data_IF_821383326117
#
_entry.id   IF_821383326117
#
_cell.length_a   1.000
_cell.length_b   1.000
_cell.length_c   1.000
_cell.angle_alpha   90.00
_cell.angle_beta   90.00
_cell.angle_gamma   90.00
#
_symmetry.space_group_name_H-M   'P 1'
#
loop_
_entity.id
_entity.type
_entity.pdbx_description
1 polymer ?
#
# COMPACT_ATOMS: atom_id res chain seq x y z
N UNK A 1 7.96 -2.56 -21.71
CA UNK A 1 7.36 -1.93 -20.52
C UNK A 1 6.27 -2.09 -20.77
N UNK A 2 5.32 -2.87 -20.02
CA UNK A 2 3.98 -2.53 -20.04
C UNK A 2 3.61 -1.58 -19.39
N UNK A 3 2.54 -0.89 -20.47
CA UNK A 3 1.66 0.41 -20.20
C UNK A 3 1.01 0.41 -18.76
N UNK A 4 1.05 0.77 -17.44
CA UNK A 4 0.49 0.77 -16.06
C UNK A 4 -0.53 1.92 -16.71
N UNK A 5 -0.50 2.88 -17.54
CA UNK A 5 -1.35 3.55 -17.95
C UNK A 5 -2.92 3.52 -18.18
N UNK A 6 -3.41 2.44 -18.60
CA UNK A 6 -4.78 2.21 -18.92
C UNK A 6 -5.78 1.64 -17.69
N UNK A 7 -4.99 1.33 -16.21
CA UNK A 7 -5.72 1.02 -15.50
C UNK A 7 -6.01 1.59 -14.02
N UNK A 8 -5.38 2.79 -14.16
CA UNK A 8 -5.39 3.63 -13.36
C UNK A 8 -5.14 4.83 -13.36
N UNK A 9 -6.77 5.58 -13.72
CA UNK A 9 -6.26 7.10 -13.89
C UNK A 9 -6.46 7.28 -12.75
N UNK A 10 -5.88 8.91 -12.79
CA UNK A 10 -5.22 9.86 -11.48
C UNK A 10 -4.44 9.07 -10.91
N UNK A 11 -3.82 8.08 -10.68
CA UNK A 11 -2.82 7.80 -9.45
C UNK A 11 -1.19 8.40 -10.05
N UNK A 12 -1.26 8.82 -10.87
CA UNK A 12 0.34 9.90 -11.09
C UNK A 12 -0.09 11.37 -10.28
N UNK A 13 -1.40 11.56 -9.96
CA UNK A 13 -1.18 12.53 -9.48
C UNK A 13 -1.03 12.23 -8.16
N UNK A 14 -1.37 11.10 -7.50
CA UNK A 14 -1.26 10.55 -5.96
C UNK A 14 0.16 10.22 -5.35
N UNK A 15 1.36 10.46 -6.56
CA UNK A 15 2.93 10.50 -6.49
C UNK A 15 3.31 11.73 -6.46
N UNK A 16 4.20 11.34 -5.40
CA UNK A 16 4.48 13.02 -4.62
C UNK A 16 6.15 13.10 -4.81
N UNK A 17 6.88 12.26 -3.93
CA UNK A 17 8.48 12.28 -3.90
C UNK A 17 9.01 10.94 -4.28
N UNK A 18 9.92 10.41 -4.88
CA UNK A 18 10.81 9.71 -5.01
C UNK A 18 11.63 8.94 -3.59
N UNK A 19 11.53 7.54 -3.22
CA UNK A 19 12.06 6.87 -2.39
C UNK A 19 12.25 5.04 -2.85
N UNK A 20 12.90 4.48 -2.12
CA UNK A 20 13.34 3.33 -2.18
C UNK A 20 12.38 2.46 -1.55
N UNK A 21 11.23 1.67 -2.85
CA UNK A 21 9.95 0.79 -2.90
C UNK A 21 10.97 -0.44 -2.37
N UNK A 22 11.83 -1.05 -2.32
CA UNK A 22 12.30 -2.01 -2.13
C UNK A 22 12.76 -2.21 -0.39
N UNK A 23 13.46 -1.31 0.12
CA UNK A 23 13.16 -0.69 1.37
C UNK A 23 11.85 -0.67 2.62
N UNK A 24 10.84 -0.07 1.40
CA UNK A 24 9.53 -0.11 1.73
C UNK A 24 9.15 -1.24 1.90
N UNK A 25 9.26 -2.35 0.90
CA UNK A 25 8.48 -3.51 1.02
C UNK A 25 9.30 -4.19 2.45
N UNK A 26 10.84 -4.38 2.51
CA UNK A 26 11.09 -4.73 3.16
C UNK A 26 10.92 -4.11 4.93
N UNK A 27 10.61 -3.12 4.76
CA UNK A 27 10.04 -2.55 6.38
C UNK A 27 8.74 -3.33 6.56
N UNK A 28 7.27 -3.31 5.08
CA UNK A 28 6.53 -3.88 5.23
C UNK A 28 6.48 -5.63 5.86
N UNK A 29 7.78 -6.17 5.50
CA UNK A 29 7.97 -7.68 5.62
C UNK A 29 9.07 -8.16 6.88
N UNK A 30 8.94 -6.28 8.13
CA UNK A 30 10.03 -7.05 9.22
C UNK A 30 8.90 -8.27 9.99
N UNK A 31 7.73 -7.81 10.40
CA UNK A 31 6.50 -8.89 10.85
C UNK A 31 6.00 -9.75 9.51
N UNK A 32 6.66 -11.25 9.41
CA UNK A 32 6.01 -11.88 8.28
C UNK A 32 4.72 -12.22 8.31
N UNK A 33 4.55 -12.37 9.73
CA UNK A 33 3.13 -13.45 9.74
C UNK A 33 1.92 -12.46 9.65
N UNK A 34 2.19 -11.02 9.99
CA UNK A 34 1.48 -10.01 9.53
C UNK A 34 1.04 -9.81 7.63
N UNK A 35 2.63 -9.65 7.37
CA UNK A 35 2.01 -9.38 5.90
C UNK A 35 1.95 -10.46 5.15
N UNK A 36 2.41 -11.93 5.35
CA UNK A 36 1.06 -13.05 5.13
C UNK A 36 0.09 -13.26 5.15
N UNK A 37 -0.57 -12.94 6.34
CA UNK A 37 -1.96 -12.29 6.57
C UNK A 37 -2.76 -11.58 5.80
N UNK A 38 -2.15 -10.78 5.11
CA UNK A 38 -2.46 -9.80 4.16
C UNK A 38 -2.88 -10.69 2.83
N UNK A 39 -2.43 -12.23 2.29
CA UNK A 39 -2.62 -12.56 1.16
C UNK A 39 -1.92 -11.90 0.23
N UNK A 40 -1.44 -11.35 0.08
CA UNK A 40 -0.52 -10.39 -1.35
C UNK A 40 -0.23 -11.31 -2.71
N UNK A 41 -1.01 -11.15 -3.14
CA UNK A 41 -0.71 -12.21 -4.17
C UNK A 41 -0.07 -11.12 -5.48
N UNK A 42 0.26 -10.16 -5.56
CA UNK A 42 0.99 -9.49 -6.66
C UNK A 42 1.88 -8.16 -6.01
N UNK A 43 3.18 -7.62 -6.32
CA UNK A 43 3.98 -6.34 -5.78
C UNK A 43 4.11 -5.98 -7.31
N UNK A 44 3.42 -4.51 -7.65
CA UNK A 44 3.72 -3.90 -9.05
C UNK A 44 5.15 -2.37 -7.99
N UNK A 45 5.75 -2.22 -8.69
CA UNK A 45 6.93 -1.07 -8.55
C UNK A 45 6.61 0.10 -9.16
N UNK A 46 5.98 1.33 -9.10
CA UNK A 46 6.29 1.98 -9.88
C UNK A 46 7.25 3.25 -10.12
N UNK A 47 7.98 2.42 -10.58
CA UNK A 47 9.54 3.19 -10.72
C UNK A 47 9.94 3.27 -8.86
N UNK A 48 10.83 4.33 -8.46
CA UNK A 48 10.97 4.85 -7.66
C UNK A 48 10.14 5.66 -6.53
N UNK A 49 8.79 5.58 -7.14
CA UNK A 49 7.25 6.84 -6.56
C UNK A 49 6.50 6.30 -5.97
N UNK A 50 5.91 4.75 -5.59
CA UNK A 50 5.34 4.33 -5.51
C UNK A 50 5.17 2.85 -5.41
N UNK A 51 4.85 1.97 -4.35
CA UNK A 51 4.04 0.14 -4.24
C UNK A 51 2.87 -0.25 -4.14
N UNK A 52 2.57 -0.98 -5.51
CA UNK A 52 1.52 -1.51 -5.55
C UNK A 52 1.58 -3.27 -4.63
N UNK A 53 0.10 -3.13 -3.54
CA UNK A 53 0.07 -4.77 -3.61
C UNK A 53 -1.65 -5.02 -3.90
N UNK A 54 -1.52 -5.98 -4.68
CA UNK A 54 -2.96 -6.99 -4.48
C UNK A 54 -2.60 -7.86 -3.89
N UNK A 55 -3.48 -7.12 -2.53
CA UNK A 55 -4.45 -7.93 -1.38
C UNK A 55 -5.09 -8.67 -1.66
N UNK A 56 -5.86 -10.10 -0.33
CA UNK A 56 -6.77 -10.26 -0.33
C UNK A 56 -7.14 -10.29 1.42
N UNK A 57 -7.07 -9.73 1.91
CA UNK A 57 -7.20 -9.35 3.40
C UNK A 57 -9.20 -9.52 3.88
N UNK A 58 -9.15 -9.62 4.90
CA UNK A 58 -10.37 -9.95 5.50
C UNK A 58 -10.95 -8.34 5.37
N UNK A 59 -10.68 -7.08 5.53
CA UNK A 59 -11.36 -6.13 5.59
C UNK A 59 -10.87 -5.51 4.08
N UNK A 60 -10.12 -5.34 4.31
CA UNK A 60 -9.74 -5.11 1.93
C UNK A 60 -9.12 -6.56 1.14
N UNK A 61 -9.95 -6.16 0.14
CA UNK A 61 -9.68 -7.31 -1.49
C UNK A 61 -9.58 -6.31 -2.39
N UNK A 62 -8.12 -6.55 -2.94
CA UNK A 62 -7.81 -5.36 -4.08
C UNK A 62 -6.35 -4.80 -3.86
N UNK A 63 -6.64 -3.89 -4.38
CA UNK A 63 -5.20 -3.09 -4.65
C UNK A 63 -5.02 -1.87 -3.67
N UNK A 64 -3.57 -2.19 -2.93
CA UNK A 64 -2.89 -0.64 -1.86
C UNK A 64 -2.19 -0.59 -2.50
N UNK A 65 -1.89 1.17 -2.51
CA UNK A 65 -1.39 2.09 -3.41
C UNK A 65 -0.27 2.50 -2.05
N UNK A 66 0.82 2.89 -2.08
CA UNK A 66 1.60 3.17 -1.06
C UNK A 66 2.88 4.18 -1.64
N UNK A 67 2.74 5.75 -1.61
CA UNK A 67 3.88 7.06 -1.82
C UNK A 67 4.76 7.28 -0.75
N UNK A 68 5.50 7.88 -0.81
CA UNK A 68 6.05 8.68 0.28
C UNK A 68 5.61 10.10 -0.25
N UNK A 69 5.36 10.95 0.59
CA UNK A 69 5.03 12.16 0.62
C UNK A 69 5.84 13.36 0.77
N UNK A 70 5.62 15.01 0.37
CA UNK A 70 6.69 15.58 0.50
C UNK A 70 7.10 15.92 2.05
N UNK A 71 6.49 15.59 2.83
CA UNK A 71 6.72 15.82 4.42
C UNK A 71 7.64 14.67 4.87
N UNK A 72 7.83 13.33 4.00
CA UNK A 72 8.80 12.49 4.47
C UNK A 72 7.84 11.32 5.74
N UNK A 73 6.58 11.59 4.85
CA UNK A 73 5.89 10.23 5.40
C UNK A 73 5.32 9.87 4.27
N UNK A 74 4.52 8.27 4.93
CA UNK A 74 3.83 7.76 4.08
C UNK A 74 2.37 7.82 3.65
N UNK A 75 1.78 7.89 2.50
CA UNK A 75 0.80 7.74 2.47
C UNK A 75 -0.38 6.71 1.68
N UNK A 76 -1.05 5.68 1.76
CA UNK A 76 -1.98 4.97 1.33
C UNK A 76 -2.68 4.75 0.86
N UNK A 77 -3.52 4.65 -0.06
CA UNK A 77 -5.15 4.36 -0.76
C UNK A 77 -5.42 2.89 -1.04
N UNK A 78 -6.30 2.84 0.05
CA UNK A 78 -7.23 1.11 -0.49
C UNK A 78 -8.22 1.22 -1.78
N UNK A 79 -7.69 0.61 -2.58
CA UNK A 79 -8.32 1.08 -4.01
C UNK A 79 -9.56 -0.54 -3.91
N UNK A 80 -11.02 -0.53 -4.11
CA UNK A 80 -11.50 -1.56 -4.80
C UNK A 80 -11.87 -1.74 -6.17
N UNK A 81 -11.95 -0.80 -6.72
CA UNK A 81 -12.25 -0.80 -8.33
C UNK A 81 -11.11 -0.08 -8.89
N UNK A 82 -10.93 -0.63 -10.46
CA UNK A 82 -10.29 0.29 -11.15
C UNK A 82 -10.06 2.26 -11.03
N UNK A 83 -11.47 2.54 -10.67
CA UNK A 83 -11.94 4.01 -10.15
C UNK A 83 -12.05 4.52 -9.23
N UNK A 84 -11.93 3.96 -8.25
CA UNK A 84 -12.55 4.18 -6.68
C UNK A 84 -11.47 4.02 -5.68
N UNK A 85 -11.08 5.31 -5.31
CA UNK A 85 -10.20 5.21 -3.84
C UNK A 85 -11.53 4.73 -2.91
N UNK A 86 -11.33 3.94 -2.16
CA UNK A 86 -12.63 3.35 -1.00
C UNK A 86 -11.32 4.43 0.35
N UNK A 87 -10.18 4.50 0.73
CA UNK A 87 -10.21 5.02 1.72
C UNK A 87 -8.36 5.37 1.17
N UNK A 88 -8.20 6.32 2.14
CA UNK A 88 -7.00 7.14 1.65
C UNK A 88 -6.47 7.47 3.26
N UNK A 89 -5.53 7.25 3.49
CA UNK A 89 -4.50 7.79 4.72
C UNK A 89 -3.26 8.31 4.52
N UNK A 90 -2.80 9.52 5.39
CA UNK A 90 -1.66 10.19 5.02
C UNK A 90 -1.68 10.68 6.43
N UNK A 91 0.39 11.28 6.44
CA UNK A 91 0.82 11.18 7.25
C UNK A 91 1.51 10.21 8.30
N UNK A 92 1.77 9.11 7.71
CA UNK A 92 1.84 7.79 8.47
C UNK A 92 3.54 7.88 8.30
N UNK A 93 3.78 7.96 9.64
CA UNK A 93 5.58 7.26 10.17
C UNK A 93 5.95 5.76 9.59
N UNK A 94 6.56 5.49 9.35
CA UNK A 94 7.59 4.08 8.42
C UNK A 94 7.59 3.18 9.75
N UNK A 95 7.82 3.37 10.84
CA UNK A 95 7.35 2.63 12.19
C UNK A 95 5.75 2.41 12.48
N UNK A 96 4.75 3.35 12.29
CA UNK A 96 3.49 2.94 11.99
C UNK A 96 3.12 2.50 11.14
N UNK A 97 3.89 2.15 9.54
CA UNK A 97 2.98 2.02 8.50
C UNK A 97 2.60 0.30 8.30
N UNK A 98 3.17 -0.24 8.77
CA UNK A 98 2.89 -2.07 9.31
C UNK A 98 1.80 -2.24 9.12
N UNK A 99 1.50 -1.16 10.54
CA UNK A 99 0.54 -1.69 12.00
C UNK A 99 -0.89 -0.89 11.44
N UNK A 100 -0.54 0.16 10.84
CA UNK A 100 -1.77 1.20 10.14
C UNK A 100 -2.74 0.29 9.28
N UNK A 101 -1.65 -0.45 7.99
CA UNK A 101 -1.92 -1.44 6.87
C UNK A 101 -2.49 -2.43 8.08
N UNK A 102 -1.97 -3.14 8.44
CA UNK A 102 -2.63 -4.44 9.28
C UNK A 102 -4.07 -3.95 9.62
N UNK A 103 -4.42 -2.91 10.59
CA UNK A 103 -5.68 -2.45 11.01
C UNK A 103 -6.67 -2.16 9.39
N UNK A 104 -6.33 -1.63 8.62
CA UNK A 104 -7.27 -1.42 7.78
C UNK A 104 -7.15 -2.68 6.70
N UNK A 105 -6.38 -3.40 6.53
CA UNK A 105 -6.73 -4.75 5.45
C UNK A 105 -7.00 -6.14 6.49
N UNK A 106 -6.53 -6.25 7.51
CA UNK A 106 -6.67 -7.61 8.06
C UNK A 106 -7.23 -7.71 9.33
N UNK A 107 -6.44 -6.96 10.66
CA UNK A 107 -6.31 -7.26 11.84
C UNK A 107 -8.01 -7.20 12.32
N UNK A 108 -8.73 -8.24 13.22
CA UNK A 108 -9.14 -8.39 13.98
C UNK A 108 -9.18 -8.51 14.94
N UNK A 109 -10.19 -7.58 16.21
CA UNK A 109 -9.73 -8.03 17.76
C UNK A 109 -9.82 -9.72 18.50
N UNK A 110 -10.39 -10.33 17.60
CA UNK A 110 -10.39 -11.92 18.37
C UNK A 110 -9.11 -13.02 17.90
N UNK A 111 -7.59 -11.61 17.97
CA UNK A 111 -6.38 -12.53 17.91
C UNK A 111 -5.63 -12.56 19.53
N UNK A 112 -6.27 -12.28 20.63
CA UNK A 112 -6.15 -11.73 21.86
C UNK A 112 -6.80 -13.32 22.80
#
# INVERSE_FOLDING_TARGET
MANLNKRFENIEELVQREFDVDETLKLLQLNQNVFWSWGVEKVLRVKNKGLFLLVNGHHHKGWVFIVLAWNDTYSYYLIEDVKSIKKEVTDVYFDELQNRLDKDIEYIEDYK
#
